data_IF_361060139785
#
_entry.id   IF_361060139785
#
_cell.length_a   1.000
_cell.length_b   1.000
_cell.length_c   1.000
_cell.angle_alpha   90.00
_cell.angle_beta   90.00
_cell.angle_gamma   90.00
#
_symmetry.space_group_name_H-M   'P 1'
#
loop_
_entity.id
_entity.type
_entity.pdbx_description
1 polymer ?
#
# COMPACT_ATOMS: atom_id res chain seq x y z
N UNK A 1 76.97 -18.64 13.73
CA UNK A 1 75.87 -18.21 13.81
C UNK A 1 75.00 -17.61 12.88
N UNK A 2 74.63 -18.63 12.25
CA UNK A 2 73.95 -20.13 12.27
C UNK A 2 72.74 -19.96 13.06
N UNK A 3 71.70 -20.92 13.11
CA UNK A 3 70.15 -21.14 13.07
C UNK A 3 69.91 -20.46 12.02
N UNK A 4 68.01 -20.34 10.83
CA UNK A 4 67.62 -21.68 11.13
C UNK A 4 66.25 -21.37 11.84
N UNK A 5 64.91 -21.89 11.35
CA UNK A 5 64.57 -21.94 10.11
C UNK A 5 62.83 -21.92 10.22
N UNK A 6 62.29 -21.71 9.05
CA UNK A 6 61.31 -22.29 8.13
C UNK A 6 59.84 -21.51 8.76
N UNK A 7 58.74 -21.16 8.74
CA UNK A 7 58.28 -21.91 7.03
C UNK A 7 56.85 -21.29 7.08
N UNK A 8 56.21 -21.33 5.61
CA UNK A 8 54.84 -21.42 5.40
C UNK A 8 54.56 -20.83 4.09
N UNK A 9 54.20 -21.03 3.07
CA UNK A 9 54.49 -20.77 1.61
C UNK A 9 52.43 -20.67 1.12
N UNK A 10 52.21 -20.29 -0.23
CA UNK A 10 50.75 -19.84 -0.90
C UNK A 10 50.26 -21.14 -1.36
N UNK A 11 49.41 -21.36 -1.36
CA UNK A 11 48.22 -22.00 -2.07
C UNK A 11 46.83 -21.29 -2.68
N UNK A 12 46.43 -21.97 -4.06
CA UNK A 12 45.60 -21.46 -4.59
C UNK A 12 44.10 -22.36 -4.89
N UNK A 13 43.26 -22.44 -5.07
CA UNK A 13 41.89 -22.95 -5.59
C UNK A 13 41.26 -24.21 -5.25
N UNK A 14 40.59 -24.65 -6.04
CA UNK A 14 39.93 -25.80 -6.52
C UNK A 14 38.92 -26.28 -5.09
N UNK A 15 37.77 -26.12 -5.82
CA UNK A 15 36.45 -26.69 -5.17
C UNK A 15 35.80 -27.34 -6.00
N UNK A 16 35.47 -29.05 -6.30
CA UNK A 16 34.98 -29.92 -7.07
C UNK A 16 33.70 -30.48 -6.49
N UNK A 17 32.54 -30.27 -7.10
CA UNK A 17 31.80 -32.06 -7.38
C UNK A 17 31.69 -32.77 -6.21
N UNK A 18 30.44 -32.77 -5.79
CA UNK A 18 29.73 -34.08 -5.93
C UNK A 18 28.37 -34.25 -6.11
N UNK A 19 27.64 -35.04 -7.37
CA UNK A 19 26.08 -34.83 -7.51
C UNK A 19 25.73 -35.75 -6.65
N UNK A 20 24.02 -35.71 -6.60
CA UNK A 20 23.16 -36.87 -6.07
C UNK A 20 21.96 -36.27 -6.95
N UNK A 21 21.76 -37.51 -7.92
CA UNK A 21 21.44 -37.88 -9.02
C UNK A 21 19.78 -38.95 -8.50
N UNK A 22 18.51 -38.55 -7.99
CA UNK A 22 17.04 -39.35 -8.82
C UNK A 22 16.20 -38.65 -9.07
N UNK A 23 15.23 -39.38 -10.20
CA UNK A 23 14.15 -38.61 -10.15
C UNK A 23 12.71 -39.78 -10.55
N UNK A 24 11.75 -39.15 -11.01
CA UNK A 24 10.70 -40.36 -11.60
C UNK A 24 9.86 -41.13 -10.78
N UNK A 25 8.75 -41.18 -10.83
CA UNK A 25 7.29 -40.81 -11.42
C UNK A 25 6.29 -40.59 -10.51
N UNK A 26 4.92 -40.20 -11.07
CA UNK A 26 3.70 -40.06 -11.85
C UNK A 26 3.51 -41.78 -11.05
N UNK A 27 2.04 -42.06 -11.11
CA UNK A 27 0.77 -41.15 -11.64
C UNK A 27 -0.74 -41.61 -11.06
N UNK A 28 -1.78 -41.14 -11.22
CA UNK A 28 -2.95 -41.60 -10.90
C UNK A 28 -3.46 -43.32 -10.87
N UNK A 29 -4.37 -43.64 -10.43
CA UNK A 29 -5.84 -43.10 -10.90
C UNK A 29 -7.10 -44.25 -9.79
N UNK A 30 -8.16 -43.67 -10.33
CA UNK A 30 -9.25 -44.12 -9.73
C UNK A 30 -10.06 -45.34 -9.23
N UNK A 31 -10.97 -45.39 -8.36
CA UNK A 31 -12.66 -45.73 -8.37
C UNK A 31 -12.53 -47.50 -8.17
N UNK A 32 -13.15 -47.60 -6.73
CA UNK A 32 -14.81 -48.35 -7.27
C UNK A 32 -15.14 -49.99 -6.70
N UNK A 33 -15.67 -50.08 -5.61
CA UNK A 33 -16.95 -51.19 -5.65
C UNK A 33 -16.30 -52.71 -5.20
N UNK A 34 -17.42 -53.30 -4.37
CA UNK A 34 -18.47 -54.57 -3.99
C UNK A 34 -17.53 -56.09 -4.47
N UNK A 35 -17.87 -56.50 -2.93
CA UNK A 35 -18.80 -58.19 -2.59
C UNK A 35 -17.51 -59.15 -2.98
N UNK A 36 -17.77 -60.07 -2.53
CA UNK A 36 -18.66 -60.88 -1.38
C UNK A 36 -18.41 -62.03 -0.65
N UNK A 37 -18.50 -62.08 0.70
CA UNK A 37 -18.99 -63.41 1.50
C UNK A 37 -17.46 -63.87 2.08
N UNK A 38 -17.25 -64.93 3.01
CA UNK A 38 -18.59 -65.99 3.44
C UNK A 38 -17.84 -66.38 4.98
N UNK A 39 -18.69 -66.81 5.96
CA UNK A 39 -18.64 -67.58 7.37
C UNK A 39 -17.24 -67.37 8.04
N UNK A 40 -16.90 -67.45 9.33
CA UNK A 40 -18.23 -67.48 10.63
C UNK A 40 -17.36 -67.38 11.70
N UNK A 41 -17.51 -67.42 13.11
CA UNK A 41 -18.94 -67.76 13.94
C UNK A 41 -18.94 -66.71 15.01
N UNK A 42 -19.50 -67.41 15.99
CA UNK A 42 -19.94 -66.95 16.90
C UNK A 42 -20.62 -68.23 18.12
N UNK A 43 -20.17 -68.12 19.42
CA UNK A 43 -20.31 -66.82 20.20
C UNK A 43 -19.16 -66.29 21.78
N UNK A 44 -19.18 -65.58 22.19
CA UNK A 44 -20.62 -64.52 22.36
C UNK A 44 -20.22 -62.95 22.37
N UNK A 45 -20.04 -61.91 23.39
CA UNK A 45 -20.37 -62.17 24.50
C UNK A 45 -21.77 -60.83 25.15
N UNK A 46 -22.80 -60.77 25.70
CA UNK A 46 -23.86 -60.00 25.34
C UNK A 46 -23.69 -58.67 26.64
N UNK A 47 -23.90 -57.51 26.11
CA UNK A 47 -23.95 -56.51 27.10
C UNK A 47 -25.36 -56.41 28.12
N UNK A 48 -25.45 -55.47 29.17
CA UNK A 48 -26.36 -54.85 29.69
C UNK A 48 -26.33 -54.13 30.49
N UNK A 49 -26.74 -52.83 31.14
CA UNK A 49 -26.20 -52.18 32.31
C UNK A 49 -27.36 -52.28 33.42
N UNK A 50 -26.72 -52.46 34.70
CA UNK A 50 -27.33 -52.85 35.70
C UNK A 50 -28.50 -52.10 36.14
N UNK A 51 -29.96 -51.88 36.41
CA UNK A 51 -30.22 -52.81 37.33
C UNK A 51 -30.53 -52.43 38.93
N UNK A 52 -31.53 -51.88 39.05
CA UNK A 52 -32.02 -51.49 40.33
C UNK A 52 -34.14 -52.03 40.50
N UNK A 53 -34.06 -53.05 40.47
CA UNK A 53 -35.01 -52.81 41.97
C UNK A 53 -35.49 -54.83 42.30
N UNK A 54 -35.07 -54.68 43.82
CA UNK A 54 -35.91 -55.75 44.79
C UNK A 54 -37.14 -54.91 44.88
N UNK A 55 -37.39 -55.67 45.57
CA UNK A 55 -37.92 -56.99 46.21
C UNK A 55 -39.79 -57.34 45.54
N UNK A 56 -40.27 -58.55 46.12
CA UNK A 56 -41.60 -59.33 45.66
C UNK A 56 -42.35 -59.98 46.64
N UNK A 57 -43.33 -59.41 47.15
CA UNK A 57 -44.71 -59.80 47.53
C UNK A 57 -45.74 -59.06 47.61
N UNK A 58 -47.10 -59.91 48.08
CA UNK A 58 -47.56 -61.17 47.67
C UNK A 58 -48.52 -60.90 46.44
N UNK A 59 -49.28 -62.53 46.19
CA UNK A 59 -50.42 -62.52 45.64
C UNK A 59 -51.90 -61.98 46.39
N UNK A 60 -52.78 -60.99 45.70
CA UNK A 60 -54.29 -61.14 46.34
C UNK A 60 -54.87 -61.33 44.46
N UNK A 61 -56.25 -61.67 44.60
CA UNK A 61 -56.98 -62.48 43.40
C UNK A 61 -58.41 -60.80 43.25
N UNK A 62 -58.10 -60.29 42.48
CA UNK A 62 -59.72 -59.73 42.35
C UNK A 62 -60.43 -59.92 40.95
N UNK A 63 -61.27 -60.12 41.55
CA UNK A 63 -62.60 -60.46 40.61
C UNK A 63 -63.44 -59.27 39.55
N UNK A 64 -63.70 -59.58 38.58
CA UNK A 64 -64.30 -59.14 37.63
C UNK A 64 -65.72 -58.99 38.02
N UNK A 65 -66.61 -57.62 37.90
CA UNK A 65 -67.63 -57.85 38.50
C UNK A 65 -68.47 -57.02 36.80
N UNK A 66 -69.90 -58.18 37.03
CA UNK A 66 -70.49 -58.50 35.47
C UNK A 66 -71.40 -57.16 35.49
N UNK A 67 -71.95 -56.74 34.19
CA UNK A 67 -71.92 -55.25 33.93
C UNK A 67 -73.32 -55.69 34.26
N UNK A 68 -73.48 -54.69 34.99
CA UNK A 68 -75.52 -54.23 35.69
C UNK A 68 -76.21 -53.39 34.78
N UNK A 69 -77.52 -54.16 34.42
CA UNK A 69 -78.50 -53.49 33.78
C UNK A 69 -79.52 -52.44 34.72
N UNK A 70 -79.09 -51.28 33.60
CA UNK A 70 -79.95 -50.12 33.73
C UNK A 70 -81.43 -50.42 34.23
N UNK A 71 -81.78 -50.24 35.35
CA UNK A 71 -83.69 -50.17 35.41
C UNK A 71 -84.25 -49.08 34.61
N UNK A 72 -85.14 -49.36 33.68
CA UNK A 72 -86.07 -48.27 33.29
C UNK A 72 -86.26 -47.22 33.91
N UNK A 73 -86.68 -45.83 33.74
CA UNK A 73 -87.33 -44.50 33.96
C UNK A 73 -88.16 -44.36 34.44
N UNK A 74 -89.12 -43.87 35.60
CA UNK A 74 -90.27 -43.59 35.76
C UNK A 74 -90.99 -42.81 34.99
N UNK A 75 -91.91 -42.26 34.00
CA UNK A 75 -92.55 -41.59 33.29
C UNK A 75 -92.47 -40.09 33.67
N UNK A 76 -92.36 -40.23 35.41
CA UNK A 76 -92.33 -38.42 35.90
C UNK A 76 -91.18 -38.26 35.85
N UNK A 77 -90.03 -38.46 35.65
CA UNK A 77 -88.64 -38.06 35.60
C UNK A 77 -88.17 -37.52 34.13
N UNK A 78 -89.21 -37.20 33.17
CA UNK A 78 -88.90 -37.07 31.91
C UNK A 78 -89.03 -35.72 31.47
N UNK A 79 -89.35 -34.18 32.48
CA UNK A 79 -90.00 -33.41 32.48
C UNK A 79 -89.00 -32.17 33.39
N UNK A 80 -88.44 -32.67 33.72
CA UNK A 80 -87.05 -31.44 34.23
C UNK A 80 -85.66 -31.77 33.26
N UNK A 81 -85.73 -30.53 33.09
CA UNK A 81 -84.35 -30.21 32.38
C UNK A 81 -82.92 -30.25 32.73
N UNK A 82 -82.21 -31.36 32.41
CA UNK A 82 -80.92 -31.48 32.30
C UNK A 82 -79.70 -30.23 32.67
N UNK A 83 -79.15 -30.33 33.68
CA UNK A 83 -78.21 -29.04 34.00
C UNK A 83 -77.04 -29.83 33.43
N UNK A 84 -76.27 -28.69 32.43
CA UNK A 84 -75.23 -28.80 32.19
C UNK A 84 -74.19 -29.55 33.24
N UNK A 85 -73.51 -30.56 33.00
CA UNK A 85 -72.20 -31.64 33.88
C UNK A 85 -71.12 -30.10 33.79
N UNK A 86 -70.70 -29.89 35.43
CA UNK A 86 -69.91 -29.49 36.04
C UNK A 86 -68.69 -29.77 35.01
N UNK A 87 -67.71 -28.40 34.92
CA UNK A 87 -66.53 -27.82 34.14
C UNK A 87 -65.40 -28.91 35.09
N UNK A 88 -64.61 -30.03 33.58
CA UNK A 88 -63.65 -30.74 35.01
C UNK A 88 -62.34 -29.92 35.38
N UNK A 89 -62.73 -30.95 36.43
CA UNK A 89 -61.74 -29.95 37.86
C UNK A 89 -59.77 -30.05 37.38
N UNK A 90 -59.99 -28.99 37.47
CA UNK A 90 -58.22 -28.17 37.34
C UNK A 90 -57.56 -29.04 37.97
N UNK A 91 -56.42 -30.34 37.01
CA UNK A 91 -55.41 -31.40 37.64
C UNK A 91 -54.29 -31.22 38.30
N UNK A 92 -54.56 -31.99 39.71
CA UNK A 92 -53.76 -31.68 40.76
C UNK A 92 -52.13 -31.30 40.41
N UNK A 93 -51.52 -31.39 39.40
CA UNK A 93 -50.52 -31.94 38.63
C UNK A 93 -49.97 -30.30 38.38
N UNK A 94 -50.82 -29.47 38.44
CA UNK A 94 -50.87 -27.77 37.88
C UNK A 94 -50.35 -26.79 39.16
N UNK A 95 -49.95 -27.39 40.71
CA UNK A 95 -49.66 -27.16 41.59
C UNK A 95 -48.52 -28.17 42.36
N UNK A 96 -48.12 -28.68 41.70
CA UNK A 96 -46.77 -29.15 42.09
C UNK A 96 -45.56 -27.87 42.25
N UNK A 97 -44.95 -28.22 43.15
CA UNK A 97 -43.99 -26.97 43.61
C UNK A 97 -42.92 -26.35 42.04
N UNK A 98 -42.39 -27.88 41.58
CA UNK A 98 -41.54 -28.06 40.73
C UNK A 98 -42.22 -27.67 39.47
N UNK A 99 -43.25 -27.72 38.97
CA UNK A 99 -44.00 -26.81 38.13
C UNK A 99 -44.11 -25.58 38.21
N UNK A 100 -44.41 -24.66 39.48
CA UNK A 100 -44.53 -23.52 39.49
C UNK A 100 -43.59 -23.18 39.29
N UNK A 101 -42.51 -23.70 40.20
CA UNK A 101 -40.66 -23.11 39.71
C UNK A 101 -40.14 -23.07 38.62
N UNK A 102 -40.55 -23.71 37.56
CA UNK A 102 -40.74 -24.21 35.98
C UNK A 102 -40.89 -23.34 35.58
N UNK A 103 -41.95 -22.59 35.74
CA UNK A 103 -43.36 -21.69 34.66
C UNK A 103 -42.65 -20.36 35.10
N UNK A 104 -42.00 -20.23 36.67
CA UNK A 104 -41.62 -19.16 36.98
C UNK A 104 -40.15 -18.74 36.40
N UNK A 105 -39.41 -19.60 36.53
CA UNK A 105 -38.04 -19.98 35.46
C UNK A 105 -37.94 -19.29 33.70
N UNK A 106 -39.11 -20.21 33.27
CA UNK A 106 -39.60 -20.20 31.97
C UNK A 106 -39.83 -18.16 31.79
N UNK A 107 -40.60 -17.86 32.75
CA UNK A 107 -41.19 -16.33 32.66
C UNK A 107 -39.90 -15.30 32.95
N UNK A 108 -39.35 -15.79 33.84
CA UNK A 108 -37.31 -14.98 34.34
C UNK A 108 -37.00 -15.48 33.21
N UNK A 109 -36.93 -16.40 32.07
CA UNK A 109 -35.43 -16.53 31.01
C UNK A 109 -36.53 -15.63 29.80
N UNK A 110 -37.82 -15.74 29.95
CA UNK A 110 -39.06 -14.81 28.70
C UNK A 110 -38.21 -13.52 29.35
N UNK A 111 -38.77 -12.91 30.13
CA UNK A 111 -38.43 -11.82 30.16
C UNK A 111 -36.85 -11.18 30.17
N UNK A 112 -35.52 -11.56 30.13
CA UNK A 112 -34.79 -11.75 29.60
C UNK A 112 -34.53 -11.56 28.34
N UNK A 113 -34.88 -12.47 27.66
CA UNK A 113 -34.80 -12.66 26.02
C UNK A 113 -35.81 -11.42 25.59
N UNK A 114 -36.67 -10.77 26.09
CA UNK A 114 -37.64 -9.89 25.84
C UNK A 114 -36.79 -8.31 26.90
N UNK A 115 -35.89 -8.56 27.52
CA UNK A 115 -34.87 -7.67 27.80
C UNK A 115 -34.19 -6.96 26.20
N UNK A 116 -33.45 -8.37 26.39
CA UNK A 116 -32.15 -8.39 25.73
C UNK A 116 -32.44 -8.02 23.94
N UNK A 117 -33.79 -8.59 23.68
CA UNK A 117 -34.21 -8.12 22.44
C UNK A 117 -34.72 -6.70 21.90
N UNK A 118 -35.12 -6.27 23.57
CA UNK A 118 -35.47 -4.76 23.90
C UNK A 118 -33.88 -3.70 23.57
N UNK A 119 -32.80 -4.30 24.41
CA UNK A 119 -31.75 -3.44 24.08
C UNK A 119 -30.67 -3.65 22.67
N UNK A 120 -30.55 -5.07 22.24
CA UNK A 120 -30.41 -5.23 20.76
C UNK A 120 -31.37 -4.40 19.91
N UNK A 121 -32.57 -4.32 19.94
CA UNK A 121 -33.37 -3.02 19.11
C UNK A 121 -32.81 -1.66 19.72
N UNK A 122 -33.12 -1.25 20.52
CA UNK A 122 -32.27 0.26 21.05
C UNK A 122 -31.00 0.49 20.41
N UNK A 123 -30.34 -0.66 20.68
CA UNK A 123 -28.49 -0.32 20.62
C UNK A 123 -28.34 -0.26 18.48
N UNK A 124 -29.31 -1.27 17.92
CA UNK A 124 -29.20 -1.26 16.43
C UNK A 124 -29.96 0.11 15.93
N UNK A 125 -30.97 0.52 16.62
CA UNK A 125 -32.08 1.85 16.26
C UNK A 125 -31.02 2.90 16.63
N UNK A 126 -29.81 3.28 17.39
CA UNK A 126 -28.97 4.02 17.62
C UNK A 126 -28.03 3.80 16.93
N UNK A 127 -27.66 2.83 16.14
CA UNK A 127 -26.17 2.73 15.78
C UNK A 127 -26.31 2.97 14.12
N UNK A 128 -27.85 3.19 14.03
CA UNK A 128 -28.64 3.85 12.53
C UNK A 128 -29.00 5.25 12.54
N UNK A 129 -29.69 5.70 13.92
CA UNK A 129 -29.85 7.32 13.85
C UNK A 129 -28.83 8.42 13.92
N UNK A 130 -29.29 9.63 13.00
CA UNK A 130 -28.28 10.93 12.93
C UNK A 130 -27.38 10.88 14.26
N UNK A 131 -26.19 10.89 14.09
CA UNK A 131 -25.24 11.13 14.95
C UNK A 131 -25.25 12.56 15.22
N UNK A 132 -24.16 12.74 16.60
CA UNK A 132 -24.41 14.37 17.47
C UNK A 132 -23.79 15.52 16.64
N UNK A 133 -23.02 15.11 15.69
CA UNK A 133 -21.68 15.88 15.29
C UNK A 133 -22.70 16.89 13.99
N UNK A 134 -22.44 18.41 14.65
CA UNK A 134 -22.98 19.60 14.01
C UNK A 134 -22.40 20.59 13.01
N UNK A 135 -20.84 19.76 13.15
CA UNK A 135 -20.43 20.58 12.38
C UNK A 135 -19.38 19.60 11.67
N UNK A 136 -18.85 20.08 10.22
CA UNK A 136 -17.73 18.54 9.96
C UNK A 136 -16.63 19.10 10.88
N UNK A 137 -15.79 17.55 11.15
CA UNK A 137 -14.41 17.57 11.71
C UNK A 137 -13.49 16.32 11.54
N UNK A 138 -12.27 16.94 11.68
CA UNK A 138 -11.07 15.82 10.77
C UNK A 138 -10.69 14.85 11.87
N UNK A 139 -10.51 14.19 11.85
CA UNK A 139 -9.70 12.70 13.12
C UNK A 139 -8.77 12.28 12.48
N UNK A 140 -8.11 12.57 13.35
CA UNK A 140 -6.72 11.25 13.00
C UNK A 140 -7.04 9.78 13.34
N UNK A 141 -7.07 9.01 12.63
CA UNK A 141 -6.78 7.58 13.25
C UNK A 141 -5.32 6.75 12.94
N UNK A 142 -4.34 6.42 13.99
CA UNK A 142 -3.51 6.30 13.69
C UNK A 142 -3.28 4.71 13.64
N UNK A 143 -2.07 4.21 13.29
CA UNK A 143 -1.80 2.87 13.10
C UNK A 143 -1.99 2.38 13.83
N UNK A 144 -2.14 0.75 14.37
CA UNK A 144 -2.45 -0.17 15.13
C UNK A 144 -3.70 0.48 16.40
N UNK A 145 -4.14 1.47 16.52
CA UNK A 145 -5.41 1.85 17.62
C UNK A 145 -6.08 1.21 17.22
N UNK A 146 -6.76 0.68 18.36
CA UNK A 146 -7.43 -0.61 18.66
C UNK A 146 -8.91 -0.04 18.49
N UNK A 147 -10.10 -0.98 18.40
CA UNK A 147 -11.49 -0.56 17.88
C UNK A 147 -11.83 0.52 19.07
N UNK A 148 -11.90 -0.07 20.23
CA UNK A 148 -12.29 1.01 21.84
C UNK A 148 -11.45 2.53 21.86
N UNK A 149 -10.48 1.76 21.04
CA UNK A 149 -9.74 3.81 21.28
C UNK A 149 -10.05 4.43 20.28
N UNK A 150 -10.52 3.92 19.00
CA UNK A 150 -11.21 4.73 17.43
C UNK A 150 -12.43 5.25 18.39
N UNK A 151 -13.37 3.94 19.10
CA UNK A 151 -14.76 4.80 19.06
C UNK A 151 -14.51 5.72 20.84
N UNK A 152 -13.54 5.90 21.68
CA UNK A 152 -13.58 6.50 22.58
C UNK A 152 -12.90 8.00 21.75
N UNK A 153 -12.05 8.17 20.60
CA UNK A 153 -11.95 9.31 20.17
C UNK A 153 -12.78 9.67 19.50
N UNK A 154 -13.88 9.35 18.94
CA UNK A 154 -14.53 9.87 17.97
C UNK A 154 -16.48 10.06 19.09
N UNK A 155 -16.05 9.65 20.68
CA UNK A 155 -17.15 10.03 20.93
C UNK A 155 -16.69 11.31 21.89
N UNK A 156 -15.36 11.28 22.51
CA UNK A 156 -14.80 12.60 22.74
C UNK A 156 -14.92 13.60 21.57
N UNK A 157 -14.94 13.31 20.29
CA UNK A 157 -14.96 14.59 19.48
C UNK A 157 -16.23 14.79 19.03
N UNK A 158 -17.37 13.93 19.54
CA UNK A 158 -18.44 14.30 19.27
C UNK A 158 -19.20 13.94 17.91
N UNK A 159 -17.94 12.73 16.99
CA UNK A 159 -18.89 11.89 15.81
C UNK A 159 -19.79 10.66 15.89
N UNK A 160 -19.93 10.18 17.55
CA UNK A 160 -20.58 9.61 18.01
C UNK A 160 -20.98 9.56 18.88
N UNK A 161 -22.49 8.95 19.29
CA UNK A 161 -23.29 8.75 20.47
C UNK A 161 -22.95 8.15 21.56
N UNK A 162 -22.25 6.72 21.38
CA UNK A 162 -21.54 6.13 22.57
C UNK A 162 -20.73 4.89 22.00
N UNK A 163 -19.40 5.22 22.48
CA UNK A 163 -18.53 3.99 22.37
C UNK A 163 -18.64 2.34 22.00
N UNK A 164 -20.11 2.44 22.87
CA UNK A 164 -20.04 0.78 23.46
C UNK A 164 -20.56 0.23 22.27
N UNK A 165 -21.58 1.31 21.94
CA UNK A 165 -22.72 0.97 21.07
C UNK A 165 -22.06 0.71 19.54
N UNK A 166 -21.24 1.48 19.17
CA UNK A 166 -20.21 1.54 17.94
C UNK A 166 -19.28 0.31 18.15
N UNK A 167 -18.72 0.25 19.47
CA UNK A 167 -18.02 -1.02 19.00
C UNK A 167 -18.82 -2.06 18.64
N UNK A 168 -19.61 -2.44 19.62
CA UNK A 168 -20.64 -3.57 19.61
C UNK A 168 -21.06 -3.79 18.07
N UNK A 169 -21.45 -2.61 17.36
CA UNK A 169 -21.93 -2.40 16.00
C UNK A 169 -20.84 -3.07 15.01
N UNK A 170 -19.76 -2.64 15.42
CA UNK A 170 -18.77 -3.12 14.09
C UNK A 170 -18.72 -4.19 14.40
N UNK A 171 -18.12 -4.85 15.49
CA UNK A 171 -18.64 -6.58 15.78
C UNK A 171 -19.89 -7.57 15.43
N UNK A 172 -21.25 -6.94 15.90
CA UNK A 172 -21.56 -7.34 14.75
C UNK A 172 -21.90 -7.65 13.05
N UNK A 173 -21.11 -6.96 12.62
CA UNK A 173 -20.93 -6.35 11.08
C UNK A 173 -19.72 -7.00 10.66
N UNK A 174 -19.31 -7.72 12.05
CA UNK A 174 -17.52 -8.25 11.78
C UNK A 174 -16.54 -7.53 11.18
N UNK A 175 -16.55 -6.04 11.11
CA UNK A 175 -15.88 -5.12 10.94
C UNK A 175 -14.50 -4.81 11.59
N UNK A 176 -14.44 -5.31 12.49
CA UNK A 176 -13.60 -5.42 13.64
C UNK A 176 -11.69 -4.74 12.93
N UNK A 177 -11.07 -5.71 12.29
CA UNK A 177 -9.64 -5.61 11.87
C UNK A 177 -10.16 -4.89 10.56
N UNK A 178 -11.63 -4.53 9.95
CA UNK A 178 -11.70 -3.45 8.59
C UNK A 178 -11.44 -2.24 9.05
N UNK A 179 -11.60 -1.84 10.05
CA UNK A 179 -11.02 -0.25 10.24
C UNK A 179 -9.39 0.61 9.74
N UNK A 180 -9.56 1.17 8.91
CA UNK A 180 -8.53 1.53 8.66
C UNK A 180 -7.72 2.79 9.18
N UNK A 181 -6.73 3.22 9.74
CA UNK A 181 -5.96 4.02 9.59
C UNK A 181 -5.81 5.32 8.94
N UNK A 182 -6.14 6.46 9.03
CA UNK A 182 -6.05 7.87 8.37
C UNK A 182 -6.76 9.20 9.01
N UNK A 183 -6.57 9.55 7.95
CA UNK A 183 -7.43 11.28 8.58
C UNK A 183 -8.61 11.05 8.07
N UNK A 184 -9.76 11.38 8.20
CA UNK A 184 -11.26 11.23 7.85
C UNK A 184 -11.95 12.65 8.67
N UNK A 185 -12.52 12.76 7.48
CA UNK A 185 -13.59 14.27 7.23
C UNK A 185 -14.80 13.46 7.43
N UNK A 186 -15.53 13.88 8.69
CA UNK A 186 -16.84 13.20 9.07
C UNK A 186 -17.76 14.96 8.84
N UNK A 187 -18.69 14.56 8.23
CA UNK A 187 -20.14 15.55 7.79
C UNK A 187 -20.69 15.85 8.69
N UNK A 188 -21.49 16.62 9.07
CA UNK A 188 -22.61 16.77 10.16
C UNK A 188 -23.60 15.44 10.08
N UNK A 189 -24.57 14.72 11.32
CA UNK A 189 -25.45 14.33 10.88
C UNK A 189 -25.29 12.69 10.74
N UNK A 190 -24.23 12.64 10.51
CA UNK A 190 -23.63 10.75 9.90
C UNK A 190 -23.75 10.19 10.98
N UNK A 191 -24.75 8.88 10.87
CA UNK A 191 -25.30 7.44 11.48
C UNK A 191 -23.89 7.07 12.11
N UNK A 192 -23.58 6.11 13.32
CA UNK A 192 -22.39 5.31 13.61
C UNK A 192 -21.97 4.27 12.34
N UNK A 193 -23.09 3.76 11.92
CA UNK A 193 -23.34 2.69 10.74
C UNK A 193 -22.12 3.73 9.29
N UNK A 194 -22.07 4.79 8.90
CA UNK A 194 -21.71 6.07 8.05
C UNK A 194 -20.21 5.99 8.62
N UNK A 195 -20.14 6.34 10.07
CA UNK A 195 -18.68 6.52 10.57
C UNK A 195 -18.34 5.21 10.09
N UNK A 196 -18.51 3.94 10.47
CA UNK A 196 -17.83 2.68 10.03
C UNK A 196 -17.68 2.77 8.74
N UNK A 197 -18.45 2.45 8.05
CA UNK A 197 -18.23 2.86 6.68
C UNK A 197 -17.03 3.47 6.09
N UNK A 198 -17.53 4.80 6.59
CA UNK A 198 -16.17 6.00 6.20
C UNK A 198 -14.63 5.02 6.40
N UNK A 199 -14.78 4.86 7.98
CA UNK A 199 -13.17 4.06 8.06
C UNK A 199 -13.10 2.78 8.02
N UNK A 200 -14.23 2.03 7.19
CA UNK A 200 -13.50 0.66 6.54
C UNK A 200 -13.63 0.83 5.32
N UNK A 201 -13.99 1.85 4.62
CA UNK A 201 -13.51 2.35 3.20
C UNK A 201 -12.37 2.68 2.74
N UNK A 202 -11.58 3.12 3.87
CA UNK A 202 -10.41 3.23 3.70
C UNK A 202 -10.19 5.01 3.22
N UNK A 203 -11.46 5.87 3.09
CA UNK A 203 -11.55 6.92 2.47
C UNK A 203 -10.78 8.31 3.18
N UNK A 204 -10.12 8.09 3.10
CA UNK A 204 -9.12 9.43 4.06
C UNK A 204 -8.33 10.23 3.21
N UNK A 205 -8.42 11.41 3.87
CA UNK A 205 -7.71 12.43 3.19
C UNK A 205 -6.20 12.29 2.88
N UNK A 206 -5.79 12.06 1.39
CA UNK A 206 -4.26 11.99 1.27
C UNK A 206 -3.45 13.19 1.11
N UNK A 207 -2.30 13.32 1.63
CA UNK A 207 -1.52 14.57 0.96
C UNK A 207 -0.94 14.09 -0.01
N UNK A 208 -0.08 15.30 -0.62
CA UNK A 208 1.07 14.78 -2.09
C UNK A 208 2.08 15.44 -1.56
N UNK A 209 2.89 14.92 -2.01
CA UNK A 209 4.87 15.14 -1.91
C UNK A 209 5.45 14.73 -3.28
N UNK A 210 5.63 15.98 -4.29
CA UNK A 210 5.90 15.81 -5.97
C UNK A 210 7.73 15.98 -5.44
N UNK A 211 8.13 15.39 -5.75
CA UNK A 211 9.41 15.14 -6.24
C UNK A 211 10.12 15.97 -7.74
N UNK A 212 10.84 16.44 -7.81
CA UNK A 212 10.90 17.26 -9.02
C UNK A 212 12.09 16.28 -9.78
N UNK A 213 11.99 15.90 -10.86
CA UNK A 213 13.43 14.64 -12.17
C UNK A 213 14.19 15.51 -11.51
N UNK A 214 15.30 14.61 -12.09
CA UNK A 214 16.50 14.99 -12.19
C UNK A 214 17.12 15.74 -10.51
N UNK A 215 16.30 15.94 -9.96
CA UNK A 215 17.15 16.35 -8.47
C UNK A 215 18.46 14.93 -7.87
N UNK A 216 19.26 15.13 -6.96
CA UNK A 216 19.99 14.80 -6.16
C UNK A 216 19.04 14.04 -5.18
N UNK A 217 20.00 12.96 -4.86
CA UNK A 217 19.16 11.72 -3.45
C UNK A 217 19.20 12.90 -2.48
N UNK A 218 20.46 13.16 -2.41
CA UNK A 218 20.78 14.58 -1.20
C UNK A 218 19.76 16.22 -1.09
N UNK A 219 19.20 16.09 -2.27
CA UNK A 219 18.46 17.08 -2.35
C UNK A 219 16.58 17.07 -2.07
N UNK A 220 16.74 15.79 -3.29
CA UNK A 220 15.65 14.70 -3.19
C UNK A 220 14.69 14.45 -1.18
N UNK A 221 16.24 14.39 -0.59
CA UNK A 221 15.91 13.68 0.68
C UNK A 221 16.25 15.41 1.72
N UNK A 222 16.28 16.43 1.42
CA UNK A 222 15.92 17.85 1.60
C UNK A 222 14.49 18.09 1.85
N UNK A 223 13.58 17.62 0.75
CA UNK A 223 12.52 18.22 0.43
C UNK A 223 11.62 17.17 1.22
N UNK A 224 11.80 15.94 1.46
CA UNK A 224 10.95 15.01 2.11
C UNK A 224 11.42 15.62 4.00
N UNK A 225 12.56 16.18 4.41
CA UNK A 225 12.46 16.36 5.74
C UNK A 225 11.73 17.87 6.28
N UNK A 226 11.89 18.39 4.87
CA UNK A 226 10.46 20.19 5.05
C UNK A 226 9.93 19.37 5.05
N UNK A 227 9.31 18.42 4.66
CA UNK A 227 7.71 17.89 4.67
C UNK A 227 6.51 17.99 5.99
N UNK A 228 5.94 19.24 6.24
CA UNK A 228 5.47 19.36 7.92
C UNK A 228 4.49 18.49 8.29
N UNK A 229 3.75 17.06 7.25
CA UNK A 229 2.79 16.63 7.40
C UNK A 229 3.14 14.72 7.34
N UNK A 230 4.71 14.72 7.68
CA UNK A 230 5.66 13.18 7.49
C UNK A 230 5.93 13.38 8.85
N UNK A 231 6.13 12.12 9.61
CA UNK A 231 6.22 12.07 10.76
C UNK A 231 7.78 11.42 11.32
N UNK A 232 8.52 11.15 11.94
CA UNK A 232 9.65 10.06 12.45
C UNK A 232 10.78 10.86 11.26
N UNK A 233 11.55 10.56 12.00
CA UNK A 233 13.46 10.72 11.87
C UNK A 233 13.32 10.73 10.04
N UNK A 234 14.71 11.25 9.58
CA UNK A 234 15.19 10.41 8.24
C UNK A 234 15.65 9.17 8.38
N UNK A 235 15.33 8.31 7.55
CA UNK A 235 16.29 7.36 7.25
C UNK A 235 17.67 7.41 6.91
N UNK A 236 18.81 6.17 6.59
CA UNK A 236 19.89 6.71 6.05
C UNK A 236 19.90 7.09 4.68
N UNK A 237 20.75 7.75 4.09
CA UNK A 237 20.84 8.17 2.77
C UNK A 237 20.84 7.26 1.59
N UNK A 238 19.93 6.63 0.51
CA UNK A 238 19.87 5.75 0.01
C UNK A 238 21.65 6.50 -1.45
N UNK A 239 21.86 5.40 -2.27
CA UNK A 239 22.66 5.67 -3.34
C UNK A 239 21.84 6.89 -3.96
N UNK A 240 22.96 7.67 -4.59
CA UNK A 240 22.25 8.65 -5.77
C UNK A 240 21.83 7.63 -7.32
N UNK A 241 20.98 8.11 -7.62
CA UNK A 241 20.04 7.49 -8.82
C UNK A 241 19.11 6.44 -8.11
N UNK A 242 19.36 5.90 -6.73
CA UNK A 242 18.23 4.79 -6.04
C UNK A 242 16.77 5.48 -5.63
N UNK A 243 16.30 6.49 -6.22
CA UNK A 243 14.92 7.21 -5.90
C UNK A 243 14.12 7.52 -7.49
N UNK A 244 12.44 7.64 -7.32
CA UNK A 244 11.62 7.34 -8.42
C UNK A 244 11.30 8.68 -8.15
N UNK A 245 12.00 9.93 -9.23
CA UNK A 245 10.85 11.42 -8.93
C UNK A 245 9.82 11.44 -9.47
N UNK A 246 8.58 10.50 -8.49
CA UNK A 246 7.11 11.16 -8.62
C UNK A 246 6.40 12.20 -7.76
N UNK A 247 4.81 12.11 -8.05
CA UNK A 247 3.86 12.45 -7.30
C UNK A 247 3.45 11.56 -5.84
N UNK A 248 4.31 11.46 -4.75
CA UNK A 248 3.77 10.24 -3.79
C UNK A 248 2.34 10.78 -3.17
N UNK A 249 1.41 10.35 -3.15
CA UNK A 249 -0.01 10.43 -2.09
C UNK A 249 0.59 9.49 -1.08
N UNK A 250 0.11 10.34 0.28
CA UNK A 250 0.29 9.51 1.44
C UNK A 250 -1.05 10.01 2.67
N UNK A 251 -1.18 9.54 3.29
CA UNK A 251 -2.07 9.83 5.02
C UNK A 251 -0.72 10.42 6.17
N UNK A 252 -1.39 11.36 6.53
CA UNK A 252 -1.13 11.95 8.01
C UNK A 252 -1.01 10.53 8.97
N UNK A 253 0.47 10.86 9.34
CA UNK A 253 1.15 9.98 10.07
C UNK A 253 2.06 8.73 9.30
N UNK A 254 2.29 8.68 8.47
CA UNK A 254 2.77 8.11 7.60
C UNK A 254 4.47 8.88 7.57
N UNK A 255 5.44 7.83 7.58
CA UNK A 255 6.93 8.44 8.16
C UNK A 255 7.75 8.56 7.33
N UNK A 256 8.71 9.38 7.23
CA UNK A 256 9.21 9.69 6.04
C UNK A 256 10.34 8.69 5.76
N UNK A 257 10.77 7.46 6.39
CA UNK A 257 11.59 6.35 6.53
C UNK A 257 10.56 5.96 5.37
N UNK A 258 9.25 5.54 5.80
CA UNK A 258 8.15 4.39 4.49
C UNK A 258 8.09 5.58 3.13
N UNK A 259 8.35 6.60 2.83
CA UNK A 259 8.56 7.21 1.96
C UNK A 259 9.56 6.81 0.91
N UNK A 260 10.84 7.42 1.92
CA UNK A 260 11.77 6.84 1.09
C UNK A 260 12.10 5.07 0.53
N UNK A 261 11.59 4.37 1.26
CA UNK A 261 11.45 3.03 1.33
C UNK A 261 10.53 2.51 -0.04
N UNK A 262 9.84 3.28 -0.01
CA UNK A 262 8.46 3.34 -1.32
C UNK A 262 9.04 4.06 -2.73
N UNK A 263 9.53 4.95 -2.58
CA UNK A 263 10.45 5.39 -3.22
C UNK A 263 11.60 4.59 -4.30
N UNK A 264 12.25 3.90 -3.59
CA UNK A 264 13.16 2.69 -3.60
C UNK A 264 12.59 1.37 -4.35
N UNK A 265 11.48 1.69 -3.68
CA UNK A 265 10.67 -0.10 -4.19
C UNK A 265 9.86 0.21 -5.69
N UNK A 266 9.75 1.58 -5.95
CA UNK A 266 9.04 2.18 -6.96
C UNK A 266 10.02 2.07 -8.22
N UNK A 267 11.31 2.60 -8.08
CA UNK A 267 12.35 2.54 -8.70
C UNK A 267 12.99 1.87 -9.18
N UNK A 268 13.03 0.03 -8.19
CA UNK A 268 13.58 -0.72 -8.42
C UNK A 268 12.53 -1.60 -9.91
N UNK A 269 11.27 -1.37 -9.13
CA UNK A 269 10.05 -2.11 -10.39
C UNK A 269 10.45 -1.24 -11.48
N UNK A 270 10.22 0.04 -12.21
CA UNK A 270 10.31 0.41 -12.75
C UNK A 270 11.59 0.85 -13.74
N UNK A 271 12.79 0.34 -12.99
CA UNK A 271 14.25 0.32 -13.67
C UNK A 271 13.64 -1.41 -14.36
N UNK A 272 13.33 -1.99 -13.77
CA UNK A 272 13.16 -3.92 -13.97
C UNK A 272 11.84 -4.10 -15.01
N UNK A 273 11.19 -3.26 -15.20
CA UNK A 273 9.80 -3.41 -15.93
C UNK A 273 10.38 -2.72 -17.56
N UNK A 274 11.40 -1.40 -17.28
CA UNK A 274 12.12 -1.13 -18.40
C UNK A 274 13.23 -1.73 -18.52
N UNK A 275 14.04 -2.26 -18.43
CA UNK A 275 15.36 -2.76 -18.87
C UNK A 275 14.87 -4.40 -19.39
N UNK A 276 13.95 -4.81 -19.57
CA UNK A 276 13.22 -6.19 -19.48
C UNK A 276 12.52 -5.50 -21.33
N UNK A 277 12.13 -4.21 -21.55
CA UNK A 277 12.13 -3.80 -22.56
C UNK A 277 12.84 -2.80 -23.90
N UNK A 278 13.93 -3.33 -22.85
CA UNK A 278 14.78 -1.99 -23.92
C UNK A 278 15.26 -2.80 -25.60
N UNK A 279 15.89 -2.22 -26.00
CA UNK A 279 16.56 -2.52 -27.43
C UNK A 279 17.60 -3.10 -26.84
N UNK A 280 18.00 -4.65 -27.72
CA UNK A 280 18.85 -5.13 -27.50
C UNK A 280 20.52 -5.28 -27.76
N UNK A 281 20.87 -3.89 -28.29
CA UNK A 281 22.15 -3.72 -28.98
C UNK A 281 22.08 -1.96 -28.69
N UNK A 282 21.92 -1.89 -27.29
CA UNK A 282 22.64 -0.84 -25.84
C UNK A 282 23.95 -1.01 -25.51
N UNK A 283 24.64 -0.35 -25.98
CA UNK A 283 26.48 -0.45 -24.82
C UNK A 283 26.28 -0.60 -23.58
N UNK A 284 25.19 -0.96 -22.75
CA UNK A 284 24.93 -1.02 -21.15
C UNK A 284 24.74 -2.47 -21.00
N UNK A 285 26.38 -2.74 -19.70
CA UNK A 285 26.32 -4.29 -19.09
C UNK A 285 25.06 -4.12 -18.30
N UNK A 286 24.82 -3.26 -17.68
CA UNK A 286 23.57 -3.97 -16.80
C UNK A 286 22.36 -2.81 -16.37
N UNK A 287 21.61 -3.28 -15.97
CA UNK A 287 20.09 -1.82 -15.24
C UNK A 287 20.90 -0.75 -14.64
N UNK A 288 21.70 -0.72 -14.05
CA UNK A 288 22.35 0.53 -13.53
C UNK A 288 23.18 0.85 -14.10
N UNK A 289 23.56 1.09 -14.94
CA UNK A 289 24.60 1.62 -16.35
C UNK A 289 23.44 2.37 -17.10
N UNK A 290 22.22 1.53 -16.87
CA UNK A 290 21.01 2.45 -17.52
C UNK A 290 20.23 3.25 -17.06
N UNK A 291 20.03 3.28 -15.43
CA UNK A 291 20.05 4.49 -14.55
C UNK A 291 21.06 5.63 -14.67
N UNK A 292 22.48 5.16 -14.83
CA UNK A 292 23.12 6.06 -14.57
C UNK A 292 23.47 7.20 -16.00
N UNK A 293 23.26 6.89 -17.12
CA UNK A 293 22.72 7.02 -18.29
C UNK A 293 21.71 7.83 -18.54
N UNK A 294 20.81 7.44 -17.77
CA UNK A 294 19.17 7.82 -17.55
C UNK A 294 19.16 9.41 -16.97
N UNK A 295 19.88 9.68 -15.57
CA UNK A 295 20.04 10.60 -14.77
C UNK A 295 21.00 11.82 -15.58
N UNK A 296 22.47 10.85 -16.76
CA UNK A 296 22.48 12.19 -17.96
C UNK A 296 22.28 12.66 -18.51
N UNK A 297 21.17 11.84 -19.38
CA UNK A 297 19.92 12.28 -20.26
C UNK A 297 18.94 13.93 -19.64
N UNK A 298 18.51 13.77 -17.88
CA UNK A 298 17.60 13.88 -17.14
C UNK A 298 18.38 15.21 -17.14
N UNK A 299 19.66 15.59 -16.47
CA UNK A 299 20.51 16.43 -16.79
C UNK A 299 20.75 17.63 -18.00
N UNK A 300 20.59 17.00 -19.27
CA UNK A 300 21.02 17.31 -20.72
C UNK A 300 19.76 17.89 -21.08
N UNK A 301 18.37 17.53 -21.26
CA UNK A 301 17.06 18.03 -21.59
C UNK A 301 16.27 17.81 -20.60
N UNK A 302 15.20 18.97 -20.40
CA UNK A 302 13.96 19.12 -19.87
C UNK A 302 12.92 18.80 -21.35
N UNK A 303 13.32 18.82 -22.20
CA UNK A 303 11.93 18.36 -23.74
C UNK A 303 12.16 17.45 -23.51
N UNK A 304 10.62 16.75 -23.50
CA UNK A 304 10.24 15.22 -23.30
C UNK A 304 10.11 14.78 -25.14
N UNK A 305 10.34 15.72 -25.94
CA UNK A 305 10.23 15.46 -27.16
C UNK A 305 11.84 15.06 -28.06
N UNK A 306 12.48 15.55 -27.16
CA UNK A 306 14.34 15.43 -27.25
C UNK A 306 14.74 14.39 -26.50
N UNK A 307 14.53 13.79 -26.09
CA UNK A 307 14.86 13.37 -24.55
C UNK A 307 15.80 11.93 -25.30
N UNK A 308 14.38 11.24 -26.15
CA UNK A 308 14.83 9.90 -26.89
C UNK A 308 16.38 10.25 -27.66
N UNK A 309 16.39 11.27 -28.51
CA UNK A 309 17.30 11.52 -29.48
C UNK A 309 18.80 12.37 -28.41
N UNK A 310 18.68 12.53 -27.83
CA UNK A 310 19.84 13.18 -26.57
C UNK A 310 20.45 12.08 -25.62
N UNK A 311 19.27 11.02 -25.43
CA UNK A 311 19.68 9.53 -25.26
C UNK A 311 20.56 8.50 -26.32
N UNK A 312 19.85 8.76 -27.79
CA UNK A 312 20.68 8.72 -28.80
C UNK A 312 22.11 8.35 -29.50
N UNK A 313 22.46 10.22 -29.04
CA UNK A 313 23.63 10.64 -29.09
C UNK A 313 24.62 9.87 -27.90
N UNK A 314 24.39 10.14 -27.13
CA UNK A 314 25.41 9.60 -25.88
C UNK A 314 25.33 7.92 -26.07
N UNK A 315 24.42 7.36 -26.97
CA UNK A 315 24.28 5.76 -26.99
C UNK A 315 25.11 5.75 -28.19
N UNK A 316 25.15 6.41 -29.26
CA UNK A 316 26.15 6.17 -30.62
C UNK A 316 27.85 6.97 -29.85
N UNK A 317 27.81 7.79 -28.81
CA UNK A 317 29.16 7.73 -28.56
C UNK A 317 29.75 6.63 -27.66
N UNK A 318 29.03 6.35 -26.74
CA UNK A 318 29.48 5.15 -25.69
C UNK A 318 29.96 4.02 -27.00
N UNK A 319 29.30 3.30 -28.15
CA UNK A 319 29.47 2.61 -29.34
C UNK A 319 30.73 2.98 -30.18
N UNK A 320 31.16 4.23 -30.08
CA UNK A 320 32.46 4.47 -30.57
C UNK A 320 33.47 4.70 -29.28
N UNK A 321 33.50 4.51 -28.48
CA UNK A 321 34.20 4.84 -27.13
C UNK A 321 34.68 6.44 -27.35
N UNK A 322 33.82 7.19 -27.69
CA UNK A 322 33.80 8.77 -27.61
C UNK A 322 33.18 9.13 -25.97
N UNK A 323 33.74 10.91 -25.42
CA UNK A 323 33.99 10.87 -24.68
C UNK A 323 32.25 11.17 -24.23
N UNK A 324 31.85 11.37 -23.44
CA UNK A 324 30.23 11.78 -23.15
C UNK A 324 30.08 13.38 -23.14
N UNK A 325 31.10 14.37 -22.70
CA UNK A 325 31.38 14.94 -22.68
C UNK A 325 30.47 16.17 -21.82
N UNK A 326 29.55 15.81 -21.08
CA UNK A 326 28.20 16.31 -19.96
C UNK A 326 28.67 17.57 -19.07
N UNK A 327 27.99 18.17 -19.16
CA UNK A 327 28.40 19.64 -18.33
C UNK A 327 28.04 19.13 -16.90
N UNK A 328 26.78 18.32 -16.67
CA UNK A 328 26.17 18.06 -15.43
C UNK A 328 26.78 16.89 -14.76
N UNK A 329 27.89 16.28 -15.55
CA UNK A 329 28.89 15.02 -15.63
C UNK A 329 30.08 15.98 -14.40
N UNK A 330 30.35 17.12 -15.03
CA UNK A 330 31.47 18.07 -14.24
C UNK A 330 30.94 18.35 -12.98
N UNK A 331 29.48 18.85 -13.11
CA UNK A 331 28.52 19.79 -12.05
C UNK A 331 28.80 18.52 -10.67
N UNK A 332 28.75 17.14 -11.13
CA UNK A 332 28.41 16.46 -10.00
C UNK A 332 29.55 15.90 -9.51
N UNK A 333 30.97 15.67 -10.42
CA UNK A 333 32.26 15.55 -9.74
C UNK A 333 33.17 16.36 -8.94
N UNK A 334 32.47 17.69 -9.11
CA UNK A 334 32.80 18.75 -8.42
C UNK A 334 32.52 19.04 -6.90
N UNK A 335 30.57 18.88 -7.44
CA UNK A 335 30.00 19.37 -6.08
C UNK A 335 28.89 18.79 -5.43
N UNK A 336 29.17 17.37 -5.88
CA UNK A 336 28.65 15.96 -5.70
C UNK A 336 26.41 16.07 -5.65
N UNK A 337 26.21 15.48 -4.73
CA UNK A 337 24.77 15.52 -4.40
C UNK A 337 24.50 17.03 -3.91
N UNK A 338 25.18 18.07 -3.26
CA UNK A 338 24.64 19.18 -2.98
C UNK A 338 24.54 20.18 -4.31
N UNK A 339 25.38 19.57 -4.93
CA UNK A 339 25.14 20.55 -6.82
C UNK A 339 25.56 22.06 -6.41
N UNK A 340 25.78 22.24 -7.46
CA UNK A 340 26.95 23.71 -8.27
C UNK A 340 25.93 25.01 -7.25
N UNK A 341 26.84 25.72 -6.74
CA UNK A 341 26.08 27.18 -5.90
C UNK A 341 24.95 27.99 -6.99
N UNK A 342 23.78 28.29 -6.64
CA UNK A 342 23.40 29.60 -7.29
C UNK A 342 24.59 30.25 -8.22
N UNK A 343 23.84 30.72 -9.15
CA UNK A 343 24.67 31.97 -10.04
C UNK A 343 26.20 31.61 -10.08
N UNK A 344 27.00 30.79 -9.56
CA UNK A 344 28.28 30.44 -9.71
C UNK A 344 28.23 29.62 -11.73
N UNK A 345 28.86 30.60 -12.45
CA UNK A 345 28.96 29.39 -13.87
C UNK A 345 29.66 28.41 -13.96
N UNK A 346 29.99 27.72 -15.21
CA UNK A 346 30.86 26.86 -15.45
C UNK A 346 32.37 27.67 -15.88
N UNK A 347 33.24 27.01 -15.32
CA UNK A 347 34.84 27.70 -15.70
C UNK A 347 35.51 26.56 -16.43
N UNK A 348 36.38 27.06 -17.25
CA UNK A 348 37.27 26.13 -18.40
C UNK A 348 38.06 25.58 -16.87
N UNK A 349 38.69 25.62 -15.92
CA UNK A 349 39.09 24.90 -15.41
C UNK A 349 38.08 24.21 -14.08
N UNK A 350 36.93 23.68 -14.61
CA UNK A 350 36.11 23.18 -14.26
C UNK A 350 36.17 21.73 -14.74
N UNK A 351 35.75 22.14 -16.36
CA UNK A 351 36.20 21.19 -17.10
C UNK A 351 37.39 20.22 -17.43
N UNK A 352 38.50 20.92 -17.01
CA UNK A 352 39.90 20.39 -16.93
C UNK A 352 40.26 19.93 -15.36
N UNK A 353 39.51 19.90 -14.38
CA UNK A 353 39.66 18.82 -13.59
C UNK A 353 39.16 17.50 -13.51
N UNK A 354 40.08 16.80 -12.96
CA UNK A 354 39.89 15.25 -13.40
C UNK A 354 39.49 14.72 -12.10
N UNK A 355 38.30 14.21 -12.13
CA UNK A 355 37.44 13.47 -11.04
C UNK A 355 36.96 12.46 -11.92
N UNK A 356 36.35 11.03 -11.43
CA UNK A 356 36.30 9.93 -12.02
C UNK A 356 34.30 10.22 -12.42
N UNK A 357 34.13 11.21 -12.46
CA UNK A 357 32.79 11.71 -12.99
C UNK A 357 32.91 12.70 -14.04
N UNK A 358 33.72 12.88 -14.37
CA UNK A 358 34.35 13.80 -15.57
C UNK A 358 34.23 13.63 -16.36
N UNK A 359 33.08 13.69 -17.62
CA UNK A 359 32.82 12.87 -18.90
C UNK A 359 34.07 13.73 -19.82
N UNK A 360 34.63 14.91 -19.67
CA UNK A 360 35.48 15.26 -20.41
C UNK A 360 37.08 14.72 -20.31
N UNK A 361 37.25 14.34 -19.50
CA UNK A 361 38.51 13.32 -18.97
C UNK A 361 38.31 12.10 -18.84
N UNK A 362 36.82 11.21 -19.06
CA UNK A 362 37.01 10.11 -18.93
C UNK A 362 36.65 9.01 -20.58
N UNK A 363 37.20 8.72 -20.77
CA UNK A 363 36.01 8.31 -22.54
C UNK A 363 35.12 6.94 -21.84
N UNK A 364 34.23 7.29 -20.69
CA UNK A 364 33.57 5.67 -20.57
C UNK A 364 32.13 6.99 -19.69
N UNK A 365 30.72 5.50 -19.51
CA UNK A 365 30.22 6.44 -18.78
C UNK A 365 30.74 6.73 -17.32
N UNK A 366 29.60 7.80 -16.14
CA UNK A 366 30.59 7.92 -14.92
C UNK A 366 29.87 6.63 -14.09
N UNK A 367 30.94 6.21 -13.26
CA UNK A 367 30.71 5.43 -11.94
C UNK A 367 29.81 5.06 -11.20
N UNK A 368 28.21 5.75 -11.31
CA UNK A 368 27.13 5.74 -11.11
C UNK A 368 26.25 7.17 -11.09
N UNK A 369 25.25 6.89 -11.28
CA UNK A 369 23.93 8.42 -11.39
C UNK A 369 24.93 9.73 -10.68
N UNK A 370 24.21 10.99 -11.64
CA UNK A 370 24.21 12.30 -10.70
C UNK A 370 23.14 12.75 -10.49
N UNK A 371 22.08 12.09 -10.60
CA UNK A 371 20.86 12.11 -10.03
C UNK A 371 19.97 11.25 -9.77
N UNK A 372 18.87 11.57 -9.30
CA UNK A 372 17.58 10.54 -9.84
C UNK A 372 16.65 10.86 -10.92
N UNK A 373 16.79 9.68 -11.94
CA UNK A 373 16.29 10.18 -13.47
C UNK A 373 14.90 9.87 -12.94
N UNK A 374 13.72 10.91 -13.90
CA UNK A 374 12.26 10.28 -13.92
C UNK A 374 12.04 9.14 -14.86
N UNK A 375 10.93 8.70 -14.82
CA UNK A 375 10.67 7.23 -15.43
C UNK A 375 10.64 7.55 -17.08
N UNK A 376 10.56 8.61 -17.67
CA UNK A 376 10.69 8.87 -18.89
C UNK A 376 12.02 8.89 -19.47
N UNK A 377 13.01 9.32 -18.47
CA UNK A 377 14.44 9.29 -18.64
C UNK A 377 14.99 7.95 -19.16
N UNK A 378 14.45 7.31 -18.44
CA UNK A 378 14.88 5.55 -17.67
C UNK A 378 14.05 4.58 -19.33
N UNK A 379 12.88 5.64 -19.50
CA UNK A 379 12.18 4.74 -20.67
C UNK A 379 13.23 5.86 -22.23
N UNK A 380 13.51 6.95 -22.06
CA UNK A 380 14.31 7.29 -23.18
C UNK A 380 15.85 6.44 -23.34
N UNK A 381 16.03 6.04 -22.56
CA UNK A 381 17.62 5.10 -22.47
C UNK A 381 17.35 3.94 -22.99
N UNK A 382 16.44 2.96 -22.29
CA UNK A 382 15.86 1.73 -22.76
C UNK A 382 15.43 1.67 -24.46
N UNK A 383 15.11 3.09 -25.34
CA UNK A 383 14.60 2.78 -26.12
C UNK A 383 15.12 4.12 -26.87
N UNK A 384 16.21 4.20 -27.30
CA UNK A 384 16.47 5.87 -28.32
C UNK A 384 16.67 5.65 -29.36
N UNK A 385 15.98 6.84 -29.88
CA UNK A 385 16.09 7.56 -31.62
C UNK A 385 17.10 7.26 -32.09
N UNK A 386 16.57 6.16 -33.06
CA UNK A 386 17.66 4.84 -34.37
C UNK A 386 18.12 6.32 -34.73
N UNK A 387 19.38 6.84 -35.08
CA UNK A 387 20.25 7.98 -35.57
C UNK A 387 21.93 7.87 -35.61
N UNK A 388 22.18 8.43 -36.38
CA UNK A 388 23.67 8.24 -36.19
C UNK A 388 23.85 9.44 -35.60
N UNK A 389 23.01 10.40 -34.96
CA UNK A 389 24.13 11.90 -34.53
C UNK A 389 24.85 11.61 -33.04
N UNK A 390 26.00 12.14 -33.15
CA UNK A 390 26.84 12.52 -31.86
C UNK A 390 27.04 13.60 -31.64
N UNK A 391 26.53 14.89 -32.15
CA UNK A 391 26.56 16.02 -31.35
C UNK A 391 25.30 16.37 -31.26
N UNK A 392 25.12 17.85 -30.82
CA UNK A 392 24.13 18.67 -30.33
C UNK A 392 24.38 20.00 -29.67
N UNK A 393 23.62 21.15 -30.15
CA UNK A 393 24.08 22.39 -29.52
C UNK A 393 22.58 23.04 -29.82
N UNK A 394 22.27 23.62 -28.50
CA UNK A 394 20.78 24.56 -27.89
C UNK A 394 20.68 25.33 -29.88
N UNK A 395 19.57 25.27 -30.41
CA UNK A 395 19.15 25.65 -31.51
C UNK A 395 18.71 26.86 -31.15
N UNK A 396 18.36 27.77 -30.03
CA UNK A 396 17.84 28.73 -29.23
C UNK A 396 16.41 29.09 -29.22
N UNK A 397 15.28 28.38 -29.76
CA UNK A 397 13.81 28.23 -29.15
C UNK A 397 13.84 27.37 -28.14
N UNK A 398 15.14 26.62 -27.40
CA UNK A 398 14.53 26.18 -26.58
C UNK A 398 15.24 24.73 -26.46
N UNK A 399 15.41 24.02 -27.78
CA UNK A 399 15.96 22.93 -28.05
C UNK A 399 17.07 22.40 -28.52
N UNK A 400 17.39 21.62 -29.44
CA UNK A 400 18.24 21.40 -30.04
C UNK A 400 19.02 21.20 -31.23
N UNK A 401 19.60 21.65 -32.23
CA UNK A 401 20.29 21.13 -33.58
C UNK A 401 21.21 19.79 -33.00
N UNK A 402 20.76 19.21 -33.50
CA UNK A 402 21.63 17.69 -34.01
C UNK A 402 22.68 17.50 -35.09
N UNK A 403 23.95 16.69 -34.75
CA UNK A 403 24.41 16.69 -35.90
C UNK A 403 25.12 15.55 -36.13
N UNK A 404 25.81 14.22 -37.18
CA UNK A 404 25.91 13.28 -37.57
C UNK A 404 27.91 13.66 -37.43
N UNK A 405 28.16 15.20 -37.94
CA UNK A 405 29.64 15.30 -37.86
C UNK A 405 30.01 15.87 -37.04
N UNK A 406 31.17 16.25 -36.80
CA UNK A 406 31.96 17.57 -36.26
C UNK A 406 31.72 18.92 -36.51
N UNK A 407 32.23 19.11 -38.20
CA UNK A 407 32.26 20.37 -39.06
C UNK A 407 30.17 20.65 -39.02
N UNK A 408 29.31 19.73 -39.52
CA UNK A 408 28.08 20.35 -39.00
C UNK A 408 27.79 21.07 -37.58
N UNK A 409 28.38 20.29 -36.67
CA UNK A 409 28.25 20.67 -35.07
C UNK A 409 29.26 22.05 -35.11
N UNK A 410 30.56 22.21 -35.48
CA UNK A 410 30.53 23.61 -35.64
C UNK A 410 30.21 24.47 -36.52
N UNK A 411 29.26 24.02 -37.21
CA UNK A 411 28.72 25.05 -38.02
C UNK A 411 27.00 25.50 -37.06
N UNK A 412 26.57 24.58 -36.40
CA UNK A 412 25.38 24.82 -35.77
C UNK A 412 26.14 26.00 -34.23
N UNK A 413 26.98 25.34 -33.80
CA UNK A 413 27.59 26.18 -32.74
C UNK A 413 28.17 27.39 -33.36
N UNK A 414 28.86 28.11 -34.60
CA UNK A 414 28.63 29.08 -35.27
C UNK A 414 27.38 30.02 -35.33
N UNK A 415 25.95 28.91 -35.58
CA UNK A 415 25.02 29.81 -35.58
C UNK A 415 23.97 29.89 -34.63
N UNK A 416 24.13 29.22 -33.25
CA UNK A 416 24.06 29.45 -32.10
C UNK A 416 24.80 30.73 -31.56
N UNK A 417 26.02 30.79 -31.41
CA UNK A 417 26.66 31.78 -31.28
C UNK A 417 26.37 33.43 -31.84
N UNK A 418 25.56 33.55 -32.79
CA UNK A 418 24.96 34.58 -33.29
C UNK A 418 23.52 34.73 -32.82
N UNK A 419 22.81 34.18 -32.73
CA UNK A 419 21.52 33.80 -32.14
C UNK A 419 22.14 34.55 -30.70
N UNK A 420 22.56 34.00 -29.61
CA UNK A 420 23.16 34.11 -28.26
C UNK A 420 23.35 35.89 -28.21
N UNK A 421 24.63 36.08 -28.85
CA UNK A 421 25.21 37.57 -29.12
C UNK A 421 23.96 38.80 -29.38
N UNK A 422 22.85 37.86 -30.60
CA UNK A 422 21.97 39.15 -30.92
C UNK A 422 21.01 39.12 -29.36
N UNK A 423 20.51 37.85 -28.61
CA UNK A 423 19.89 38.30 -27.83
C UNK A 423 20.73 38.87 -26.36
N UNK A 424 21.54 38.81 -26.72
CA UNK A 424 22.33 39.30 -25.01
C UNK A 424 22.74 41.18 -25.60
N UNK A 425 22.47 41.54 -26.81
CA UNK A 425 22.59 42.70 -27.44
C UNK A 425 20.92 42.73 -27.39
N UNK A 426 19.93 42.67 -27.60
CA UNK A 426 18.97 43.20 -27.21
C UNK A 426 17.98 42.91 -26.13
N UNK A 427 18.52 42.43 -25.17
CA UNK A 427 18.52 42.79 -23.92
C UNK A 427 18.94 43.46 -22.73
N UNK A 428 20.50 44.02 -23.09
CA UNK A 428 21.11 45.42 -22.59
C UNK A 428 20.19 46.58 -23.55
N UNK A 429 19.46 46.28 -24.76
CA UNK A 429 18.74 47.66 -25.25
C UNK A 429 17.47 47.82 -24.38
N UNK A 430 16.74 46.53 -24.54
CA UNK A 430 15.19 46.49 -23.06
C UNK A 430 15.79 47.04 -21.70
N UNK A 431 17.10 46.28 -21.47
CA UNK A 431 17.59 47.07 -20.15
C UNK A 431 17.50 48.49 -19.89
N UNK A 432 18.57 49.15 -21.30
CA UNK A 432 18.63 50.40 -20.80
C UNK A 432 17.36 51.45 -21.33
N UNK A 433 16.83 50.92 -22.27
CA UNK A 433 15.40 51.93 -22.40
C UNK A 433 14.65 52.22 -21.43
N UNK A 434 13.91 50.66 -20.37
CA UNK A 434 13.71 50.94 -19.01
C UNK A 434 14.07 51.93 -18.22
N UNK A 435 15.76 52.00 -17.91
CA UNK A 435 16.14 52.51 -16.92
C UNK A 435 16.13 54.36 -17.47
N UNK A 436 15.68 54.33 -18.59
CA UNK A 436 15.99 55.59 -19.32
C UNK A 436 14.26 56.04 -18.96
N UNK A 437 13.21 55.13 -19.01
CA UNK A 437 12.02 55.45 -18.67
C UNK A 437 11.69 55.68 -17.08
N UNK A 438 12.06 54.90 -16.58
CA UNK A 438 12.81 54.80 -14.75
C UNK A 438 13.06 56.92 -14.66
N UNK A 439 13.83 56.69 -15.29
CA UNK A 439 14.34 58.20 -15.05
C UNK A 439 13.26 59.31 -15.38
N UNK A 440 13.07 59.19 -16.35
CA UNK A 440 12.05 60.04 -17.17
C UNK A 440 10.88 60.33 -15.86
N UNK A 441 10.04 58.88 -15.64
CA UNK A 441 8.93 59.12 -14.82
C UNK A 441 9.68 59.46 -13.03
N UNK A 442 10.85 59.85 -13.03
CA UNK A 442 11.36 60.26 -11.12
C UNK A 442 12.05 61.63 -11.54
N UNK A 443 12.13 62.21 -12.61
CA UNK A 443 11.99 63.74 -12.13
C UNK A 443 10.60 64.39 -11.95
N UNK A 444 10.68 65.21 -10.48
CA UNK A 444 9.29 65.91 -10.25
C UNK A 444 9.01 66.69 -11.32
N UNK A 445 7.68 66.93 -11.74
CA UNK A 445 7.14 68.51 -12.03
C UNK A 445 7.33 69.56 -11.00
N UNK A 446 7.92 70.20 -11.56
CA UNK A 446 8.03 71.88 -10.37
C UNK A 446 6.62 72.34 -10.69
#
# INVERSE_FOLDING_TARGET
MADETKDGESIKDELADKNDDVSVNSEQDLNDSEIESAADSKPDDGATEPDLDREVTALEISTAPSPMLKAPKSPRQAIEPETPPPPPGRSKAARHPVVVFMNFMLSVVLLMVVGIAGLLYFGKQSFDEAGPLVKERTILVSRGTGLGTIAGILEQQNVISNKYIFEYGVTLYKKDGALKAGEYLFRPGLSMREVMNILTSGKSILHSLTIPEGYTTYQTMKVIEAHKILVGDMPAMPAEGALLPETYKFSRGTSRAEIVKRMVAERNRAVDEIWKRRVSDLPLANKEEMVTLASIVEKETGQASERTRVAGVFVNRLMKGMKLQSDPTVIYGIFKGQGKPKGRPIFKSDLQKKTDYNTYQIPALTPGPIANPGRAALEAVANPSRTKDLFFVADGTGGHVFAETLDEHNQNVKRWRQIEKQRIDARKKAEAVKADEQKKNAQPTE
#
